data_IF_127946460738
#
_entry.id   IF_127946460738
#
_cell.length_a   1.000
_cell.length_b   1.000
_cell.length_c   1.000
_cell.angle_alpha   90.00
_cell.angle_beta   90.00
_cell.angle_gamma   90.00
#
_symmetry.space_group_name_H-M   'P 1'
#
loop_
_entity.id
_entity.type
_entity.pdbx_description
1 polymer ?
#
# COMPACT_ATOMS: atom_id res chain seq x y z
N UNK A 1 -15.58 -4.51 -24.09
CA UNK A 1 -14.39 -3.69 -23.78
C UNK A 1 -14.10 -3.40 -22.36
N UNK A 2 -13.22 -4.01 -21.97
CA UNK A 2 -12.29 -3.99 -20.76
C UNK A 2 -11.86 -2.65 -20.54
N UNK A 3 -12.92 -2.48 -19.07
CA UNK A 3 -12.76 -0.98 -19.13
C UNK A 3 -11.67 -0.76 -18.01
N UNK A 4 -10.27 -0.12 -18.10
CA UNK A 4 -9.04 0.11 -17.50
C UNK A 4 -9.63 0.56 -16.31
N UNK A 5 -8.78 -0.31 -15.02
CA UNK A 5 -9.77 -0.28 -13.76
C UNK A 5 -8.76 0.42 -13.20
N UNK A 6 -9.33 1.64 -12.51
CA UNK A 6 -9.19 2.89 -12.15
C UNK A 6 -8.39 2.30 -10.35
N UNK A 7 -7.01 3.18 -10.27
CA UNK A 7 -6.32 3.08 -9.12
C UNK A 7 -6.19 2.78 -7.88
N UNK A 8 -7.70 3.47 -7.63
CA UNK A 8 -8.26 3.63 -6.62
C UNK A 8 -9.44 2.32 -6.30
N UNK A 9 -9.72 1.76 -7.07
CA UNK A 9 -10.69 0.03 -6.66
C UNK A 9 -9.44 -0.74 -7.41
N UNK A 10 -8.42 -0.52 -8.21
CA UNK A 10 -7.27 -1.63 -7.91
C UNK A 10 -6.95 -1.78 -6.30
N UNK A 11 -6.59 -0.59 -5.38
CA UNK A 11 -6.49 -0.46 -4.08
C UNK A 11 -7.17 -1.31 -3.80
N UNK A 12 -8.53 -0.81 -3.41
CA UNK A 12 -9.27 -1.42 -3.02
C UNK A 12 -9.68 -2.83 -2.65
N UNK A 13 -9.62 -3.32 -4.10
CA UNK A 13 -9.99 -4.98 -4.07
C UNK A 13 -8.65 -5.36 -3.34
N UNK A 14 -7.39 -5.26 -3.62
CA UNK A 14 -6.15 -5.88 -2.86
C UNK A 14 -6.44 -6.26 -1.34
N UNK A 15 -7.14 -4.47 -0.95
CA UNK A 15 -7.18 -4.18 0.55
C UNK A 15 -8.06 -5.59 0.86
N UNK A 16 -9.33 -5.64 0.12
CA UNK A 16 -10.21 -6.51 0.41
C UNK A 16 -9.99 -8.02 0.28
N UNK A 17 -8.68 -8.28 -0.55
CA UNK A 17 -8.20 -9.43 -0.47
C UNK A 17 -7.17 -9.67 1.18
N UNK A 18 -6.11 -8.64 1.08
CA UNK A 18 -5.95 -8.93 2.32
C UNK A 18 -6.37 -9.09 3.40
N UNK A 19 -7.51 -8.42 3.48
CA UNK A 19 -8.70 -8.54 4.85
C UNK A 19 -9.21 -9.77 4.97
N UNK A 20 -9.27 -10.67 3.89
CA UNK A 20 -9.35 -12.43 3.96
C UNK A 20 -8.29 -12.91 4.66
N UNK A 21 -7.06 -12.54 4.43
CA UNK A 21 -6.00 -13.20 4.91
C UNK A 21 -5.44 -13.47 6.32
N UNK A 22 -4.54 -13.82 6.54
CA UNK A 22 -3.87 -14.24 8.30
C UNK A 22 -2.90 -13.02 8.51
N UNK A 23 -3.76 -11.45 8.02
CA UNK A 23 -3.05 -10.65 9.01
C UNK A 23 -3.08 -10.22 10.27
N UNK A 24 -1.71 -9.30 10.65
CA UNK A 24 -1.78 -9.25 12.17
C UNK A 24 -2.77 -7.96 12.26
N UNK A 25 -3.11 -7.95 13.78
CA UNK A 25 -4.28 -6.92 14.00
C UNK A 25 -4.29 -5.23 14.05
N UNK A 26 -2.44 -5.14 13.74
CA UNK A 26 -2.18 -3.45 13.61
C UNK A 26 -2.08 -3.35 11.78
N UNK A 27 -1.81 -4.60 10.80
CA UNK A 27 -1.79 -4.42 9.51
C UNK A 27 -3.50 -4.42 9.35
N UNK A 28 -4.29 -5.01 10.13
CA UNK A 28 -5.94 -5.05 9.63
C UNK A 28 -6.49 -3.85 9.40
N UNK A 29 -5.83 -3.05 10.99
CA UNK A 29 -6.48 -1.58 11.16
C UNK A 29 -6.10 -0.94 10.54
N UNK A 30 -4.77 -1.14 9.95
CA UNK A 30 -4.20 0.22 8.94
C UNK A 30 -4.81 -0.06 7.60
N UNK A 31 -5.36 -1.66 6.97
CA UNK A 31 -6.09 -1.69 6.20
C UNK A 31 -7.51 -1.18 5.82
N UNK A 32 -8.35 -1.40 7.23
CA UNK A 32 -9.58 -0.87 7.48
C UNK A 32 -9.61 0.45 7.00
N UNK A 33 -8.55 1.20 8.04
CA UNK A 33 -8.69 2.86 7.91
C UNK A 33 -8.22 3.06 6.63
N UNK A 34 -7.61 2.86 5.55
CA UNK A 34 -7.60 2.92 4.69
C UNK A 34 -9.12 2.22 3.35
N UNK A 35 -9.50 1.50 3.88
CA UNK A 35 -10.63 0.87 3.35
C UNK A 35 -11.67 1.81 3.18
N UNK A 36 -12.13 2.62 4.48
CA UNK A 36 -12.77 3.68 4.52
C UNK A 36 -12.61 4.86 4.36
N UNK A 37 -11.57 5.49 4.17
CA UNK A 37 -10.60 6.46 3.43
C UNK A 37 -11.51 6.48 2.03
N UNK A 38 -11.19 5.29 1.34
CA UNK A 38 -11.47 5.22 -0.42
C UNK A 38 -12.77 5.31 -0.31
N UNK A 39 -13.77 4.61 0.82
CA UNK A 39 -15.03 4.50 0.30
C UNK A 39 -15.54 5.68 0.89
N UNK A 40 -14.70 6.67 1.05
CA UNK A 40 -15.43 8.12 1.90
C UNK A 40 -14.99 8.94 0.61
N UNK A 41 -14.11 8.67 -0.24
CA UNK A 41 -13.67 9.53 -1.35
C UNK A 41 -12.88 10.50 -0.83
N UNK A 42 -11.97 10.28 0.15
CA UNK A 42 -10.75 10.77 0.41
C UNK A 42 -9.75 10.95 -0.22
N UNK A 43 -8.99 12.29 -0.08
CA UNK A 43 -7.93 12.34 -1.32
C UNK A 43 -6.60 11.13 -1.45
N UNK A 44 -7.21 10.81 -2.58
CA UNK A 44 -6.45 9.27 -2.91
C UNK A 44 -4.79 9.56 -2.16
N UNK A 45 -4.23 10.26 -3.05
CA UNK A 45 -2.84 10.27 -2.60
C UNK A 45 -2.09 10.56 -1.40
N UNK A 46 -3.19 11.15 -0.82
CA UNK A 46 -2.86 11.20 0.85
C UNK A 46 -3.12 10.04 1.77
N UNK A 47 -4.40 8.85 1.25
CA UNK A 47 -4.25 7.89 1.12
C UNK A 47 -3.40 6.89 1.27
N UNK A 48 -2.57 6.89 0.05
CA UNK A 48 -1.62 6.03 -0.13
C UNK A 48 -0.30 6.45 0.62
N UNK A 49 -0.05 8.01 0.65
CA UNK A 49 1.22 8.07 1.26
C UNK A 49 1.28 7.99 3.31
N UNK A 50 -0.15 7.73 3.32
CA UNK A 50 -0.39 7.43 5.16
C UNK A 50 0.07 6.07 5.11
N UNK A 51 -0.43 5.30 4.01
CA UNK A 51 -0.30 3.55 4.65
C UNK A 51 1.09 3.24 4.22
N UNK A 52 1.93 4.01 3.18
CA UNK A 52 3.05 3.49 2.86
C UNK A 52 4.24 4.01 4.21
N UNK A 53 3.64 5.08 4.75
CA UNK A 53 4.63 5.59 5.79
C UNK A 53 4.65 4.80 7.08
N UNK A 54 3.09 4.21 6.83
CA UNK A 54 2.96 3.22 8.33
C UNK A 54 3.52 2.00 8.04
N UNK A 55 3.74 1.38 6.77
CA UNK A 55 4.30 0.51 6.37
C UNK A 55 5.77 0.04 6.69
N UNK A 56 6.20 1.31 5.84
CA UNK A 56 7.76 1.42 5.40
C UNK A 56 8.74 0.72 7.04
N UNK A 57 8.08 1.42 8.22
CA UNK A 57 9.27 1.12 9.72
C UNK A 57 8.90 -0.60 9.29
N UNK A 58 7.81 -1.07 9.65
CA UNK A 58 7.67 -2.36 9.51
C UNK A 58 8.50 -3.13 8.35
N UNK A 59 8.19 -2.99 7.08
CA UNK A 59 9.47 -3.46 5.97
C UNK A 59 10.51 -3.12 6.36
N UNK A 60 11.06 -2.33 6.70
CA UNK A 60 12.81 -1.86 7.29
C UNK A 60 12.75 -2.83 8.34
N UNK A 61 12.05 -3.19 9.70
CA UNK A 61 11.95 -3.99 10.34
C UNK A 61 12.13 -5.51 10.07
N UNK A 62 11.68 -5.67 8.73
CA UNK A 62 11.15 -7.17 8.47
C UNK A 62 9.72 -7.99 9.36
N UNK A 63 9.29 -6.77 9.75
CA UNK A 63 7.86 -7.55 10.59
C UNK A 63 6.68 -7.04 10.33
N UNK A 64 6.58 -7.13 8.70
CA UNK A 64 5.41 -7.31 7.95
C UNK A 64 5.10 -8.63 8.23
N UNK A 65 3.76 -9.25 7.63
CA UNK A 65 3.67 -10.68 7.19
C UNK A 65 3.83 -10.54 5.73
N UNK A 66 4.24 -11.90 5.15
CA UNK A 66 4.44 -12.03 3.57
C UNK A 66 3.56 -11.48 2.78
N UNK A 67 2.23 -11.17 2.91
CA UNK A 67 1.13 -10.96 2.27
C UNK A 67 1.33 -9.14 2.11
N UNK A 68 1.41 -8.94 3.64
CA UNK A 68 1.81 -7.43 3.42
C UNK A 68 3.07 -7.04 2.85
N UNK A 69 4.23 -7.40 2.86
CA UNK A 69 5.64 -7.23 1.99
C UNK A 69 5.15 -7.47 0.42
N UNK A 70 4.28 -8.26 0.18
CA UNK A 70 3.95 -8.23 -1.29
C UNK A 70 3.14 -6.81 -1.57
N UNK A 71 1.74 -6.47 -0.72
CA UNK A 71 1.00 -5.46 -0.66
C UNK A 71 2.28 -4.05 -0.91
N UNK A 72 3.41 -4.04 -0.19
CA UNK A 72 4.00 -3.09 0.14
C UNK A 72 4.51 -2.91 -1.14
N UNK A 73 5.46 -3.68 -1.89
CA UNK A 73 6.18 -3.64 -3.58
C UNK A 73 4.98 -3.20 -4.47
N UNK A 74 3.19 -4.06 -3.78
CA UNK A 74 2.39 -3.56 -4.98
C UNK A 74 1.65 -1.65 -4.82
N UNK A 75 2.45 -1.06 -3.80
CA UNK A 75 2.10 0.67 -3.35
C UNK A 75 3.23 1.31 -4.52
N UNK A 76 4.43 0.41 -4.20
CA UNK A 76 5.77 1.06 -4.70
C UNK A 76 5.41 0.93 -6.15
N UNK A 77 4.35 0.68 -7.14
CA UNK A 77 4.23 0.67 -8.43
C UNK A 77 3.83 2.36 -9.19
N UNK A 78 4.53 2.73 -10.11
CA UNK A 78 4.12 4.17 -10.37
C UNK A 78 3.05 4.82 -10.03
N UNK A 79 1.73 4.08 -10.56
CA UNK A 79 0.45 4.32 -10.32
C UNK A 79 0.16 5.01 -8.70
N UNK A 80 0.34 4.43 -8.10
CA UNK A 80 0.71 4.54 -6.83
C UNK A 80 1.75 5.55 -6.03
N UNK A 81 2.75 5.96 -7.14
CA UNK A 81 3.78 7.17 -6.53
C UNK A 81 3.57 8.33 -6.98
N UNK A 82 3.66 9.75 -6.34
CA UNK A 82 4.03 11.15 -6.43
C UNK A 82 5.39 11.45 -6.85
N UNK A 83 5.32 12.03 -8.05
CA UNK A 83 6.64 12.51 -8.41
C UNK A 83 7.81 12.90 -7.35
N UNK A 84 7.16 13.17 -6.65
CA UNK A 84 8.02 14.27 -5.59
C UNK A 84 9.09 12.66 -4.48
N UNK A 85 8.56 11.28 -4.42
CA UNK A 85 8.35 10.77 -3.84
C UNK A 85 9.63 9.29 -4.30
N UNK A 86 9.54 9.49 -5.67
CA UNK A 86 10.34 8.95 -6.94
C UNK A 86 11.99 8.93 -6.06
N UNK A 87 12.36 9.83 -5.79
CA UNK A 87 13.60 9.85 -5.11
C UNK A 87 13.54 9.14 -3.99
N UNK A 88 12.80 9.05 -3.14
CA UNK A 88 12.54 8.53 -1.83
C UNK A 88 12.73 6.99 -2.40
N UNK A 89 11.79 6.16 -3.21
CA UNK A 89 11.46 5.21 -3.31
C UNK A 89 12.86 4.64 -4.13
N UNK A 90 13.44 5.32 -4.62
CA UNK A 90 15.09 5.26 -5.24
C UNK A 90 16.01 4.52 -4.42
N UNK A 91 15.63 5.38 -2.86
CA UNK A 91 16.60 4.92 -1.61
C UNK A 91 16.57 4.25 -1.32
N UNK A 92 14.95 3.55 -1.33
CA UNK A 92 14.44 2.06 -0.34
C UNK A 92 14.89 0.88 -1.38
N UNK A 93 14.48 0.77 -2.60
CA UNK A 93 14.91 0.10 -3.57
C UNK A 93 15.85 -0.85 -3.55
N UNK A 94 17.41 -0.18 -3.12
CA UNK A 94 18.42 -0.47 -2.91
C UNK A 94 18.63 -1.35 -1.51
N UNK A 95 17.66 -0.68 -0.59
CA UNK A 95 17.94 -1.91 0.76
C UNK A 95 16.92 -3.13 0.44
N UNK A 96 16.14 -3.31 -0.26
CA UNK A 96 15.72 -4.54 -0.56
C UNK A 96 15.49 -5.52 -1.57
N UNK A 97 17.02 -4.97 -2.83
CA UNK A 97 17.64 -5.56 -3.44
C UNK A 97 18.98 -6.18 -3.05
N UNK A 98 19.13 -7.08 -2.31
CA UNK A 98 20.42 -7.92 -1.98
C UNK A 98 20.20 -9.59 -2.04
#
# INVERSE_FOLDING_TARGET
>A
MKHKKSSEEALLEEINKLLLQEVTPNERELLLTTKLGIEKKEYFPKLVSNLRSALTPLAIKQELSNEMSEFYMFLTKEQYMDKKLEAISATWGNLFIK
#
